data_IF_453603174032
#
_entry.id   IF_453603174032
#
_cell.length_a   1.000
_cell.length_b   1.000
_cell.length_c   1.000
_cell.angle_alpha   90.00
_cell.angle_beta   90.00
_cell.angle_gamma   90.00
#
_symmetry.space_group_name_H-M   'P 1'
#
loop_
_entity.id
_entity.type
_entity.pdbx_description
1 polymer ?
#
# COMPACT_ATOMS: atom_id res chain seq x y z
N UNK A 1 4.45 -22.73 5.41
CA UNK A 1 4.96 -21.74 4.18
C UNK A 1 6.28 -21.61 5.60
N UNK A 2 7.54 -21.09 4.50
CA UNK A 2 8.33 -20.58 5.38
C UNK A 2 8.75 -19.37 6.11
N UNK A 3 9.54 -19.51 7.46
CA UNK A 3 9.44 -18.18 8.35
C UNK A 3 10.32 -16.50 7.19
N UNK A 4 11.05 -17.04 6.27
CA UNK A 4 11.53 -16.44 5.55
C UNK A 4 10.62 -15.88 4.89
N UNK A 5 9.51 -16.05 4.61
CA UNK A 5 8.32 -14.99 3.40
C UNK A 5 8.12 -14.70 4.07
N UNK A 6 7.46 -15.36 5.17
CA UNK A 6 7.03 -14.21 6.88
C UNK A 6 7.44 -12.92 6.68
N UNK A 7 8.63 -13.04 6.87
CA UNK A 7 9.51 -11.98 7.36
C UNK A 7 9.83 -10.59 6.45
N UNK A 8 10.16 -11.52 5.11
CA UNK A 8 9.88 -10.59 4.12
C UNK A 8 8.79 -9.54 3.80
N UNK A 9 7.32 -10.45 4.16
CA UNK A 9 6.19 -9.81 4.09
C UNK A 9 6.32 -8.60 4.96
N UNK A 10 6.28 -9.05 6.44
CA UNK A 10 6.25 -8.19 7.11
C UNK A 10 7.12 -6.86 7.34
N UNK A 11 8.70 -6.91 6.53
CA UNK A 11 9.27 -5.95 5.78
C UNK A 11 8.57 -5.21 5.50
N UNK A 12 8.67 -5.60 4.13
CA UNK A 12 8.00 -4.61 3.12
C UNK A 12 6.68 -3.67 3.55
N UNK A 13 5.53 -4.63 4.17
CA UNK A 13 4.22 -3.96 4.52
C UNK A 13 4.72 -2.93 5.89
N UNK A 14 5.79 -3.18 6.97
CA UNK A 14 6.07 -2.37 7.83
C UNK A 14 6.55 -1.25 7.31
N UNK A 15 7.42 -1.06 6.42
CA UNK A 15 8.22 0.08 5.78
C UNK A 15 6.80 0.61 4.92
N UNK A 16 5.97 -0.02 4.42
CA UNK A 16 5.08 0.86 3.54
C UNK A 16 4.41 1.50 4.62
N UNK A 17 3.67 0.99 5.50
CA UNK A 17 2.79 1.38 6.53
C UNK A 17 3.93 2.64 7.43
N UNK A 18 4.99 2.37 7.36
CA UNK A 18 5.84 3.64 8.13
C UNK A 18 5.87 4.66 7.76
N UNK A 19 6.22 4.73 6.22
CA UNK A 19 6.31 5.90 5.21
C UNK A 19 4.76 6.83 5.09
N UNK A 20 3.64 5.75 5.10
CA UNK A 20 2.58 6.22 4.77
C UNK A 20 1.83 7.19 6.43
N UNK A 21 2.32 6.76 7.69
CA UNK A 21 2.37 7.41 8.97
C UNK A 21 3.57 8.26 9.17
N UNK A 22 4.51 8.61 8.70
CA UNK A 22 5.25 9.59 8.15
C UNK A 22 4.97 10.48 7.73
N UNK A 23 4.36 10.11 6.94
CA UNK A 23 3.08 11.29 6.39
C UNK A 23 4.22 12.93 5.43
N UNK A 24 3.96 13.41 6.57
CA UNK A 24 4.53 15.27 6.32
C UNK A 24 5.88 15.66 6.96
N UNK A 25 6.16 14.17 7.81
CA UNK A 25 7.93 13.95 8.18
C UNK A 25 8.89 13.49 7.18
N UNK A 26 8.33 13.19 5.73
CA UNK A 26 9.37 12.60 4.53
C UNK A 26 9.77 14.02 4.00
N UNK A 27 10.57 13.92 3.17
CA UNK A 27 11.53 15.07 2.53
C UNK A 27 10.25 15.20 1.59
N UNK A 28 9.83 16.70 1.00
CA UNK A 28 8.71 17.11 -0.12
C UNK A 28 9.07 16.22 -1.44
N UNK A 29 10.24 15.61 -1.58
CA UNK A 29 9.93 14.65 -3.13
C UNK A 29 9.58 14.01 -3.02
N UNK A 30 9.64 13.01 -1.63
CA UNK A 30 8.98 11.69 -1.74
C UNK A 30 6.69 11.85 -1.28
N UNK A 31 7.05 12.80 -0.87
CA UNK A 31 5.35 13.31 -0.41
C UNK A 31 4.60 12.76 -1.33
N UNK A 32 4.95 12.74 -3.17
CA UNK A 32 3.83 12.70 -3.97
C UNK A 32 3.44 11.40 -4.32
N UNK A 33 4.88 10.30 -3.70
CA UNK A 33 5.18 9.09 -4.30
C UNK A 33 4.38 8.37 -2.91
N UNK A 34 4.25 8.89 -2.30
CA UNK A 34 4.05 8.11 -0.37
C UNK A 34 2.29 8.66 -1.29
N UNK A 35 2.03 9.38 -1.12
CA UNK A 35 0.33 9.86 -1.58
C UNK A 35 -0.29 8.71 -2.79
N UNK A 36 0.96 8.77 -3.74
CA UNK A 36 0.63 7.46 -4.84
C UNK A 36 0.56 6.34 -4.40
N UNK A 37 0.75 5.81 -3.75
CA UNK A 37 0.73 4.38 -3.23
C UNK A 37 -0.45 4.12 -2.36
N UNK A 38 -1.25 5.58 -1.92
CA UNK A 38 -2.48 4.84 -1.23
C UNK A 38 -3.55 5.39 -2.21
N UNK A 39 -3.59 6.53 -3.17
CA UNK A 39 -4.64 7.05 -4.04
C UNK A 39 -4.40 6.41 -4.77
N UNK A 40 -3.55 6.13 -5.99
CA UNK A 40 -3.55 5.02 -7.16
C UNK A 40 -4.52 3.83 -7.15
N UNK A 41 -4.66 3.31 -6.21
CA UNK A 41 -5.12 1.76 -5.99
C UNK A 41 -6.70 2.23 -5.82
N UNK A 42 -6.81 3.55 -5.03
CA UNK A 42 -8.49 3.68 -4.60
C UNK A 42 -9.20 4.13 -5.89
N UNK A 43 -8.35 5.10 -6.62
CA UNK A 43 -8.95 5.68 -7.72
C UNK A 43 -10.33 4.74 -8.52
N UNK A 44 -9.44 3.11 -9.09
CA UNK A 44 -10.35 3.13 -10.18
C UNK A 44 -11.55 2.31 -8.53
N UNK A 45 -11.46 2.48 -7.57
CA UNK A 45 -12.96 1.58 -6.67
C UNK A 45 -13.53 2.89 -6.45
N UNK A 46 -12.95 3.96 -6.40
CA UNK A 46 -14.00 5.46 -6.58
C UNK A 46 -14.19 5.75 -7.82
N UNK A 47 -14.20 4.92 -8.56
CA UNK A 47 -14.76 5.23 -10.32
C UNK A 47 -15.54 4.18 -10.57
N UNK A 48 -15.55 2.94 -10.05
CA UNK A 48 -16.66 1.97 -9.71
C UNK A 48 -17.75 2.42 -8.50
N UNK A 49 -18.09 3.72 -7.89
CA UNK A 49 -18.53 4.00 -7.16
C UNK A 49 -18.60 3.26 -5.27
N UNK A 50 -17.46 3.25 -5.32
CA UNK A 50 -17.25 3.01 -3.82
C UNK A 50 -17.03 3.98 -2.82
N UNK A 51 -17.40 3.92 -1.65
CA UNK A 51 -16.85 5.46 -0.74
C UNK A 51 -15.58 5.18 0.09
N UNK A 52 -14.51 4.77 -0.98
CA UNK A 52 -13.49 4.64 -0.59
C UNK A 52 -12.57 5.78 0.03
N UNK A 53 -13.57 7.16 0.03
CA UNK A 53 -12.73 8.28 0.39
C UNK A 53 -14.07 9.01 1.72
N UNK A 54 -13.19 9.76 2.53
CA UNK A 54 -14.33 10.34 2.90
C UNK A 54 -14.73 11.79 2.57
N UNK A 55 -15.68 12.66 2.94
CA UNK A 55 -15.97 13.42 2.35
C UNK A 55 -14.55 14.95 2.55
N UNK A 56 -14.04 15.50 2.06
CA UNK A 56 -13.05 16.83 1.79
C UNK A 56 -13.56 17.27 2.78
N UNK A 57 -12.81 18.34 4.12
CA UNK A 57 -12.89 19.64 4.59
C UNK A 57 -12.35 20.25 3.32
N UNK A 58 -13.36 21.79 3.13
CA UNK A 58 -13.30 22.55 2.27
C UNK A 58 -11.93 22.83 1.69
N UNK A 59 -11.00 22.80 0.65
CA UNK A 59 -10.20 22.84 -0.17
C UNK A 59 -9.04 21.98 0.29
N UNK A 60 -9.54 20.63 1.11
CA UNK A 60 -8.10 19.21 1.01
C UNK A 60 -8.46 18.28 0.27
N UNK A 61 -7.59 17.60 0.33
CA UNK A 61 -7.99 15.86 -0.29
C UNK A 61 -8.36 15.27 0.35
N UNK A 62 -9.59 14.41 0.05
CA UNK A 62 -9.98 14.08 1.39
C UNK A 62 -9.21 12.40 1.67
N UNK A 63 -9.26 12.54 3.08
CA UNK A 63 -8.34 10.90 3.20
C UNK A 63 -9.38 9.78 2.82
N UNK A 64 -8.58 8.55 2.78
CA UNK A 64 -9.35 7.16 2.30
C UNK A 64 -10.49 7.10 3.90
N UNK A 65 -11.27 6.34 3.98
CA UNK A 65 -12.37 6.16 4.62
C UNK A 65 -11.26 4.48 5.25
N UNK A 66 -12.71 3.84 6.38
CA UNK A 66 -12.42 2.96 6.36
C UNK A 66 -12.09 2.00 5.26
N UNK A 67 -12.98 1.66 4.56
CA UNK A 67 -13.14 1.23 3.55
C UNK A 67 -11.46 1.10 2.65
N UNK A 68 -11.49 2.55 2.25
CA UNK A 68 -10.22 2.56 1.47
C UNK A 68 -8.95 2.11 2.23
N UNK A 69 -8.71 2.38 3.76
CA UNK A 69 -7.30 1.94 4.05
C UNK A 69 -7.14 0.38 4.02
N UNK A 70 -8.60 -0.26 4.57
CA UNK A 70 -8.90 -2.21 4.15
C UNK A 70 -8.38 -2.34 2.95
N UNK A 71 -8.30 -1.37 1.78
CA UNK A 71 -8.46 -1.87 0.13
C UNK A 71 -6.97 -1.77 0.18
N UNK A 72 -6.18 -0.19 0.41
CA UNK A 72 -4.89 -0.10 0.40
C UNK A 72 -4.36 -1.44 1.31
N UNK A 73 -4.50 -2.02 2.40
CA UNK A 73 -3.80 -2.77 3.08
C UNK A 73 -4.05 -4.12 2.36
N UNK A 74 -5.03 -4.43 1.48
CA UNK A 74 -5.46 -5.35 1.03
C UNK A 74 -4.74 -5.90 -0.36
N UNK A 75 -4.97 -4.35 -1.33
CA UNK A 75 -4.02 -4.70 -2.16
C UNK A 75 -2.67 -4.90 -2.45
N UNK A 76 -2.14 -4.07 -1.43
CA UNK A 76 -0.50 -4.03 -1.71
C UNK A 76 -0.25 -5.25 -0.43
N UNK A 77 -0.97 -5.84 0.10
CA UNK A 77 -0.74 -7.04 0.96
C UNK A 77 -0.72 -8.37 -0.16
N UNK A 78 -1.62 -8.01 -1.26
CA UNK A 78 -1.31 -9.13 -2.38
C UNK A 78 -0.18 -9.18 -3.15
N UNK A 79 0.05 -8.08 -3.72
CA UNK A 79 0.86 -7.41 -4.41
C UNK A 79 2.57 -7.75 -4.27
N UNK A 80 2.34 -7.47 -2.73
CA UNK A 80 4.06 -7.75 -2.09
C UNK A 80 4.31 -9.43 -1.81
N UNK A 81 3.13 -10.09 -1.26
CA UNK A 81 2.60 -11.55 -1.34
C UNK A 81 3.34 -11.82 -2.26
N UNK A 82 2.71 -11.47 -3.89
CA UNK A 82 2.61 -12.24 -5.05
C UNK A 82 4.13 -11.76 -5.26
N UNK A 83 4.75 -10.80 -5.45
CA UNK A 83 5.88 -10.16 -5.57
C UNK A 83 7.31 -11.53 -4.95
N UNK A 84 7.10 -11.53 -3.81
CA UNK A 84 7.88 -12.84 -2.63
C UNK A 84 7.78 -13.90 -2.86
N UNK A 85 6.71 -14.61 -3.26
CA UNK A 85 6.91 -16.02 -4.14
C UNK A 85 6.99 -15.97 -5.14
N UNK A 86 6.81 -15.28 -6.52
CA UNK A 86 7.91 -14.92 -7.47
C UNK A 86 9.26 -14.93 -7.28
N UNK A 87 9.77 -14.37 -6.44
CA UNK A 87 11.27 -14.04 -6.43
C UNK A 87 11.73 -15.14 -5.59
N UNK A 88 11.04 -15.79 -4.52
CA UNK A 88 11.16 -16.75 -3.34
C UNK A 88 11.31 -18.28 -5.10
N UNK A 89 10.03 -18.20 -5.62
CA UNK A 89 10.23 -19.58 -6.93
C UNK A 89 11.29 -19.17 -7.51
N UNK A 90 11.89 -17.86 -8.21
CA UNK A 90 12.56 -18.17 -9.19
C UNK A 90 14.49 -18.46 -8.45
N UNK A 91 14.65 -17.76 -7.19
CA UNK A 91 15.55 -18.45 -6.27
C UNK A 91 15.49 -19.99 -6.33
N UNK A 92 14.62 -20.49 -5.97
CA UNK A 92 14.74 -22.23 -5.73
C UNK A 92 14.91 -22.87 -7.15
N UNK A 93 13.98 -21.95 -8.41
CA UNK A 93 14.71 -22.56 -9.45
C UNK A 93 16.17 -22.45 -10.05
N UNK A 94 16.70 -21.89 -9.20
CA UNK A 94 18.22 -21.38 -9.81
C UNK A 94 19.44 -22.21 -8.57
N UNK A 95 19.08 -22.56 -7.56
CA UNK A 95 19.70 -23.62 -6.56
C UNK A 95 19.64 -24.75 -7.38
#
# INVERSE_FOLDING_TARGET
MSSQRWFAFLGVIGVHAALVWLGDRLPESLAPAVAGTVYLPLWPMQALGLPVFERAASGGWPGPSLLGWMLVATIWGVLWWLAIAIVSRLRARAA
#
